data_IF_236716799045
#
_entry.id   IF_236716799045
#
_cell.length_a   1.000
_cell.length_b   1.000
_cell.length_c   1.000
_cell.angle_alpha   90.00
_cell.angle_beta   90.00
_cell.angle_gamma   90.00
#
_symmetry.space_group_name_H-M   'P 1'
#
loop_
_entity.id
_entity.type
_entity.pdbx_description
1 polymer ?
#
# COMPACT_ATOMS: atom_id res chain seq x y z
N UNK A 1 -38.11 -9.94 -11.22
CA UNK A 1 -36.62 -9.96 -11.61
C UNK A 1 -36.38 -10.63 -13.27
N UNK A 2 -35.36 -10.01 -14.15
CA UNK A 2 -35.70 -10.68 -15.49
C UNK A 2 -33.97 -11.76 -14.56
N UNK A 3 -33.86 -13.03 -15.14
CA UNK A 3 -32.67 -13.84 -14.36
C UNK A 3 -31.36 -13.46 -15.06
N UNK A 4 -31.66 -12.33 -16.16
CA UNK A 4 -30.33 -11.06 -16.71
C UNK A 4 -29.92 -10.75 -15.68
N UNK A 5 -30.35 -9.99 -14.66
CA UNK A 5 -30.38 -8.78 -14.08
C UNK A 5 -30.32 -9.97 -12.67
N UNK A 6 -30.91 -10.69 -12.37
CA UNK A 6 -29.92 -11.62 -11.19
C UNK A 6 -28.42 -12.25 -11.31
N UNK A 7 -28.44 -12.54 -12.58
CA UNK A 7 -27.18 -13.20 -13.17
C UNK A 7 -26.00 -11.66 -12.82
N UNK A 8 -26.44 -10.78 -13.55
CA UNK A 8 -25.72 -9.60 -13.14
C UNK A 8 -25.10 -9.07 -11.72
N UNK A 9 -26.40 -9.14 -11.13
CA UNK A 9 -26.62 -9.12 -10.16
C UNK A 9 -25.32 -9.97 -8.75
N UNK A 10 -25.44 -11.05 -8.89
CA UNK A 10 -25.04 -12.57 -8.32
C UNK A 10 -23.16 -12.41 -8.64
N UNK A 11 -23.38 -11.81 -9.77
CA UNK A 11 -21.48 -11.77 -10.94
C UNK A 11 -20.91 -10.28 -10.26
N UNK A 12 -21.34 -9.41 -9.58
CA UNK A 12 -20.86 -8.25 -8.72
C UNK A 12 -19.76 -8.86 -8.00
N UNK A 13 -18.56 -7.80 -8.19
CA UNK A 13 -17.54 -8.97 -7.03
C UNK A 13 -17.78 -8.10 -5.62
N UNK A 14 -17.62 -8.69 -4.24
CA UNK A 14 -17.79 -8.74 -3.18
C UNK A 14 -16.85 -8.23 -2.89
N UNK A 15 -16.05 -7.65 -1.61
CA UNK A 15 -15.07 -7.62 -0.94
C UNK A 15 -14.13 -8.53 -0.43
N UNK A 16 -14.87 -9.63 -0.05
CA UNK A 16 -14.48 -10.95 0.52
C UNK A 16 -14.15 -11.42 -1.11
N UNK A 17 -14.33 -11.66 -2.04
CA UNK A 17 -14.17 -12.62 -3.37
C UNK A 17 -12.75 -11.73 -4.40
N UNK A 18 -12.60 -10.02 -3.83
CA UNK A 18 -11.61 -9.55 -4.38
C UNK A 18 -10.40 -9.65 -3.48
N UNK A 19 -10.60 -9.62 -2.14
CA UNK A 19 -9.40 -10.31 -1.25
C UNK A 19 -9.33 -11.61 -1.82
N UNK A 20 -10.26 -12.43 -1.65
CA UNK A 20 -9.62 -14.01 -1.76
C UNK A 20 -9.02 -13.80 -3.46
N UNK A 21 -9.19 -13.02 -4.57
CA UNK A 21 -8.29 -12.99 -5.41
C UNK A 21 -7.17 -12.53 -5.31
N UNK A 22 -6.64 -11.22 -5.00
CA UNK A 22 -6.06 -10.55 -4.68
C UNK A 22 -4.77 -10.77 -3.87
N UNK A 23 -5.38 -10.89 -2.38
CA UNK A 23 -4.90 -11.61 -1.58
C UNK A 23 -3.53 -12.88 -2.00
N UNK A 24 -3.85 -13.81 -3.37
CA UNK A 24 -3.19 -14.77 -3.19
C UNK A 24 -1.89 -14.61 -4.34
N UNK A 25 -2.03 -13.50 -4.97
CA UNK A 25 -0.97 -12.78 -5.51
C UNK A 25 -0.03 -12.90 -5.31
N UNK A 26 0.80 -13.29 -6.04
CA UNK A 26 2.43 -13.37 -5.30
C UNK A 26 3.15 -12.17 -5.73
N UNK A 27 3.65 -11.56 -5.18
CA UNK A 27 4.30 -10.08 -5.32
C UNK A 27 5.64 -10.25 -4.95
N UNK A 28 6.65 -11.58 -4.99
CA UNK A 28 7.78 -11.03 -3.85
C UNK A 28 8.86 -10.92 -5.14
N UNK A 29 8.49 -11.15 -6.37
CA UNK A 29 9.65 -10.87 -7.26
C UNK A 29 9.36 -9.40 -7.85
N UNK A 30 8.60 -8.79 -7.25
CA UNK A 30 8.44 -7.30 -7.85
C UNK A 30 8.54 -6.27 -6.33
N UNK A 31 8.77 -6.79 -5.85
CA UNK A 31 9.20 -6.13 -3.81
C UNK A 31 10.37 -5.32 -4.38
N UNK A 32 10.97 -4.02 -3.90
CA UNK A 32 11.79 -3.52 -4.05
C UNK A 32 12.17 -3.42 -2.79
N UNK A 33 13.74 -3.36 -2.15
CA UNK A 33 13.99 -3.44 -0.76
C UNK A 33 14.40 -1.99 -0.77
N UNK A 34 14.30 -1.07 0.22
CA UNK A 34 15.00 0.37 -0.02
C UNK A 34 15.60 1.27 1.26
N UNK A 35 16.54 0.55 2.09
CA UNK A 35 16.69 1.03 3.44
C UNK A 35 15.57 0.15 4.48
N UNK A 36 15.56 -1.25 4.33
CA UNK A 36 14.83 -1.58 5.76
C UNK A 36 13.51 -1.79 5.26
N UNK A 37 12.68 -0.40 4.30
CA UNK A 37 11.63 -0.73 4.04
C UNK A 37 11.32 -1.44 2.57
N UNK A 38 9.88 -2.04 2.59
CA UNK A 38 9.87 -3.27 1.41
C UNK A 38 8.99 -2.51 0.49
N UNK A 39 8.33 -1.86 -0.69
CA UNK A 39 8.31 -1.40 -1.56
C UNK A 39 7.81 -2.16 -3.12
N UNK A 40 6.21 -1.82 -3.19
CA UNK A 40 5.88 -2.98 -4.30
C UNK A 40 5.91 -2.09 -5.35
N UNK A 41 6.36 -2.17 -6.52
CA UNK A 41 5.96 -1.74 -7.99
C UNK A 41 4.88 -1.13 -8.17
N UNK A 42 4.15 0.10 -8.34
CA UNK A 42 3.29 0.80 -8.75
C UNK A 42 2.31 0.24 -9.95
N UNK A 43 3.24 0.36 -10.70
CA UNK A 43 2.89 -0.15 -12.17
C UNK A 43 2.82 -1.47 -12.41
N UNK A 44 3.37 -2.39 -11.93
CA UNK A 44 3.24 -3.69 -11.98
C UNK A 44 2.03 -4.37 -10.88
N UNK A 45 2.04 -3.64 -9.39
CA UNK A 45 0.51 -3.80 -8.44
C UNK A 45 -1.21 -3.14 -9.56
N UNK A 46 -0.38 -2.05 -10.87
CA UNK A 46 -1.30 -1.44 -11.33
C UNK A 46 -2.03 -2.64 -12.56
N UNK A 47 -0.95 -3.17 -13.00
CA UNK A 47 -1.15 -4.21 -14.32
C UNK A 47 -1.87 -5.13 -13.43
N UNK A 48 -1.75 -5.70 -12.21
CA UNK A 48 -1.71 -6.90 -11.45
C UNK A 48 -3.87 -6.26 -11.66
N UNK A 49 -3.90 -5.22 -10.96
CA UNK A 49 -5.14 -4.95 -10.65
C UNK A 49 -6.17 -4.98 -12.22
N UNK A 50 -5.62 -4.44 -13.52
CA UNK A 50 -6.27 -4.34 -14.38
C UNK A 50 -6.40 -5.52 -15.24
N UNK A 51 -5.82 -6.91 -14.70
CA UNK A 51 -5.78 -8.48 -15.41
C UNK A 51 -7.15 -8.52 -15.02
N UNK A 52 -8.25 -8.25 -13.10
CA UNK A 52 -8.76 -9.16 -12.72
C UNK A 52 -10.13 -7.73 -12.47
N UNK A 53 -9.76 -6.87 -12.30
CA UNK A 53 -11.11 -5.83 -12.30
C UNK A 53 -10.28 -4.34 -13.79
N UNK A 54 -10.57 -4.71 -14.41
CA UNK A 54 -10.53 -3.49 -15.61
C UNK A 54 -11.01 -2.16 -15.98
N UNK A 55 -12.23 -2.40 -14.79
CA UNK A 55 -13.29 -1.19 -14.66
C UNK A 55 -13.22 -0.63 -13.47
N UNK A 56 -11.94 -0.96 -12.22
CA UNK A 56 -11.37 -0.31 -11.13
C UNK A 56 -11.08 1.26 -11.66
N UNK A 57 -11.86 2.34 -10.72
CA UNK A 57 -11.47 3.70 -10.38
C UNK A 57 -10.89 4.24 -9.17
N UNK A 58 -9.88 4.76 -9.75
CA UNK A 58 -8.62 5.46 -8.78
C UNK A 58 -9.03 6.78 -8.74
N UNK A 59 -9.27 7.38 -7.62
CA UNK A 59 -9.26 8.91 -7.33
C UNK A 59 -8.22 9.16 -6.38
N UNK A 60 -7.54 10.11 -6.82
CA UNK A 60 -6.91 11.26 -5.55
C UNK A 60 -7.21 12.16 -5.00
N UNK A 61 -7.86 12.57 -3.82
CA UNK A 61 -8.21 13.80 -3.38
C UNK A 61 -7.38 14.89 -3.77
N UNK A 62 -8.26 15.73 -3.94
CA UNK A 62 -7.46 17.11 -4.28
C UNK A 62 -8.47 18.26 -2.92
N UNK A 63 -7.59 18.92 -2.56
CA UNK A 63 -8.17 20.13 -1.51
C UNK A 63 -9.44 20.90 -2.77
N UNK A 64 -10.41 21.56 -2.27
CA UNK A 64 -11.68 21.55 -3.40
C UNK A 64 -11.38 23.49 -3.08
N UNK A 65 -10.10 24.25 -2.26
CA UNK A 65 -9.98 25.05 -2.34
C UNK A 65 -8.73 25.77 -3.21
N UNK A 66 -7.72 25.07 -2.86
CA UNK A 66 -6.79 25.24 -3.66
C UNK A 66 -6.15 24.31 -4.98
N UNK A 67 -7.32 23.22 -5.25
CA UNK A 67 -6.74 22.28 -5.89
C UNK A 67 -5.59 21.27 -5.91
N UNK A 68 -4.86 21.44 -4.73
CA UNK A 68 -3.95 20.62 -4.22
C UNK A 68 -3.82 19.12 -4.13
N UNK A 69 -3.38 18.03 -4.99
CA UNK A 69 -3.33 16.56 -4.37
C UNK A 69 -2.81 16.81 -3.02
N UNK A 70 -2.85 17.09 -2.51
CA UNK A 70 -2.64 16.70 -0.49
C UNK A 70 -3.15 17.79 0.29
N UNK A 71 -3.34 17.63 1.47
CA UNK A 71 -4.02 18.00 2.63
C UNK A 71 -1.96 18.30 3.26
N UNK A 72 -2.54 20.08 3.95
CA UNK A 72 -1.28 20.62 4.34
C UNK A 72 -1.52 21.00 5.71
N UNK A 73 -1.40 20.25 6.86
CA UNK A 73 -1.14 20.79 8.28
C UNK A 73 -1.05 21.89 8.51
N UNK A 74 -0.67 21.88 9.90
CA UNK A 74 -0.09 23.28 10.17
C UNK A 74 1.40 23.39 10.17
N UNK A 75 1.87 22.35 10.74
CA UNK A 75 3.86 22.29 10.42
C UNK A 75 4.29 22.42 9.20
N UNK A 76 3.18 22.69 8.50
CA UNK A 76 3.58 22.19 7.18
C UNK A 76 3.82 21.45 6.43
N UNK A 77 3.33 20.51 7.05
CA UNK A 77 3.86 18.94 6.66
C UNK A 77 2.60 18.80 5.50
N UNK A 78 2.71 17.73 4.62
CA UNK A 78 1.72 16.96 3.92
C UNK A 78 0.65 15.64 4.03
N UNK A 79 -0.18 15.40 3.50
CA UNK A 79 -0.48 13.86 3.45
C UNK A 79 -1.64 13.79 2.05
N UNK A 80 -1.11 12.81 1.30
CA UNK A 80 -2.19 12.30 0.32
C UNK A 80 -2.84 11.37 0.30
N UNK A 81 -4.36 11.49 0.00
CA UNK A 81 -4.88 10.02 0.01
C UNK A 81 -4.88 9.85 -1.08
N UNK A 82 -5.71 8.35 -1.66
CA UNK A 82 -6.19 7.53 -2.73
C UNK A 82 -7.66 6.73 -2.13
N UNK A 83 -7.97 6.92 -3.02
CA UNK A 83 -9.25 6.15 -3.05
C UNK A 83 -9.66 4.85 -3.99
N UNK A 84 -9.51 3.86 -4.22
CA UNK A 84 -9.84 2.96 -4.98
C UNK A 84 -11.34 2.22 -4.95
N UNK A 85 -11.97 2.18 -5.83
CA UNK A 85 -13.40 1.52 -6.19
C UNK A 85 -13.00 -0.24 -7.72
N UNK A 86 -13.65 -0.71 -6.86
CA UNK A 86 -14.13 -1.84 -7.24
C UNK A 86 -15.49 -2.33 -7.37
N UNK A 87 -16.08 -2.32 -8.95
CA UNK A 87 -17.46 -2.54 -8.39
C UNK A 87 -18.12 -0.98 -7.25
N UNK A 88 -19.05 -2.06 -6.78
CA UNK A 88 -19.18 -1.40 -5.47
C UNK A 88 -18.62 -1.39 -4.02
N UNK A 89 -17.64 -1.86 -4.40
CA UNK A 89 -16.38 -1.74 -2.95
C UNK A 89 -15.21 -0.49 -3.11
N UNK A 90 -15.73 0.24 -2.22
CA UNK A 90 -14.42 1.35 -2.13
C UNK A 90 -13.67 1.55 -0.81
N UNK A 91 -12.46 1.31 -0.96
CA UNK A 91 -11.01 1.42 0.06
C UNK A 91 -10.96 3.03 -0.12
N UNK A 92 -10.47 3.32 0.96
CA UNK A 92 -9.28 4.90 0.86
C UNK A 92 -8.27 4.40 1.76
N UNK A 93 -7.21 5.25 1.67
CA UNK A 93 -5.68 4.87 2.31
C UNK A 93 -5.14 6.33 2.12
N UNK A 94 -4.50 6.62 3.03
CA UNK A 94 -3.61 8.21 3.40
C UNK A 94 -2.23 7.45 3.57
N UNK A 95 -1.16 8.89 3.41
CA UNK A 95 0.12 8.17 3.45
C UNK A 95 0.64 10.04 3.40
N UNK A 96 1.58 10.45 4.54
CA UNK A 96 2.13 11.49 4.67
C UNK A 96 3.06 11.59 3.81
N UNK A 97 3.74 12.65 2.94
CA UNK A 97 4.63 13.15 2.05
C UNK A 97 6.04 12.94 3.19
N UNK A 98 6.55 12.10 3.05
CA UNK A 98 8.21 11.78 3.49
C UNK A 98 9.68 11.76 2.49
N UNK A 99 10.52 11.99 3.65
CA UNK A 99 11.98 12.42 3.13
C UNK A 99 12.28 10.74 3.56
N UNK A 100 13.65 10.43 2.76
CA UNK A 100 14.15 9.66 2.77
C UNK A 100 14.49 8.37 3.48
N UNK A 101 14.15 9.02 5.06
CA UNK A 101 14.24 8.68 6.40
C UNK A 101 12.67 8.39 6.69
N UNK A 102 11.59 8.00 5.84
CA UNK A 102 10.28 8.23 6.33
C UNK A 102 9.74 9.08 7.40
N UNK A 103 10.31 10.21 7.42
CA UNK A 103 9.79 11.30 8.38
C UNK A 103 8.84 12.46 7.61
N UNK A 104 7.66 12.46 8.28
CA UNK A 104 6.73 13.23 7.41
C UNK A 104 8.43 14.73 7.05
N UNK A 105 7.86 15.28 5.66
CA UNK A 105 8.34 16.07 4.94
C UNK A 105 7.54 17.75 5.32
N UNK A 106 8.53 19.01 5.90
CA UNK A 106 8.24 19.74 5.44
C UNK A 106 8.46 20.70 4.73
N UNK A 107 7.50 21.65 4.10
CA UNK A 107 7.30 21.55 2.63
C UNK A 107 7.96 21.09 1.71
N UNK A 108 6.76 20.15 1.31
CA UNK A 108 7.33 19.15 0.25
C UNK A 108 6.75 19.72 -1.21
N UNK A 109 7.69 19.15 -2.00
CA UNK A 109 7.84 19.71 -3.06
C UNK A 109 6.73 19.01 -4.31
N UNK A 110 6.65 19.20 -5.74
CA UNK A 110 5.92 18.48 -6.48
C UNK A 110 6.15 17.15 -6.78
N UNK A 111 7.43 16.86 -6.57
CA UNK A 111 8.33 15.61 -6.54
C UNK A 111 8.04 15.02 -5.58
N UNK A 112 7.86 15.20 -4.21
CA UNK A 112 7.79 14.62 -2.84
C UNK A 112 6.40 13.96 -3.04
N UNK A 113 5.33 15.16 -3.46
CA UNK A 113 3.86 14.47 -3.78
C UNK A 113 3.71 13.80 -4.69
N UNK A 114 4.51 14.05 -5.43
CA UNK A 114 3.86 12.59 -6.65
C UNK A 114 4.63 10.96 -6.03
N UNK A 115 5.73 11.05 -5.64
CA UNK A 115 6.20 9.77 -5.55
C UNK A 115 5.12 9.29 -3.64
N UNK A 116 4.73 10.19 -2.97
CA UNK A 116 3.65 9.95 -1.92
C UNK A 116 2.81 9.06 -2.43
N UNK A 117 2.15 9.72 -3.84
CA UNK A 117 0.91 9.49 -4.58
C UNK A 117 0.70 7.55 -4.88
N UNK A 118 1.95 7.62 -5.65
CA UNK A 118 2.04 6.07 -6.05
C UNK A 118 2.18 5.02 -5.12
N UNK A 119 2.96 5.35 -3.79
CA UNK A 119 3.00 4.54 -2.84
C UNK A 119 1.87 4.59 -1.77
N UNK A 120 0.62 5.49 -1.63
CA UNK A 120 -0.58 5.41 -1.41
C UNK A 120 -1.34 4.63 -1.89
N UNK A 121 -1.38 4.71 -3.14
CA UNK A 121 -2.07 4.04 -4.31
C UNK A 121 -1.90 2.44 -4.08
N UNK A 122 -0.54 1.84 -3.91
CA UNK A 122 -0.22 0.67 -3.64
C UNK A 122 -0.53 0.33 -1.92
N UNK A 123 -0.75 0.87 -1.43
CA UNK A 123 -1.10 1.16 0.44
C UNK A 123 -2.65 0.58 -0.09
N UNK A 124 -3.29 1.49 -0.76
CA UNK A 124 -4.77 0.99 -0.71
C UNK A 124 -4.92 0.03 -1.62
N UNK A 125 -4.46 -0.46 -2.37
CA UNK A 125 -4.21 -1.77 -2.95
C UNK A 125 -4.32 -3.15 -2.31
N UNK A 126 -3.29 -2.59 -0.77
CA UNK A 126 -2.94 -4.00 -0.42
C UNK A 126 -4.47 -3.99 0.69
N UNK A 127 -5.57 -2.90 1.02
CA UNK A 127 -7.11 -3.11 1.15
C UNK A 127 -7.60 -4.09 0.93
N UNK A 128 -7.19 -4.43 -0.58
CA UNK A 128 -8.11 -5.08 -0.92
C UNK A 128 -7.36 -6.75 -1.19
N UNK A 129 -5.81 -6.24 -0.32
CA UNK A 129 -5.45 -7.99 -0.64
C UNK A 129 -3.92 -7.86 -1.31
N UNK A 130 -4.21 -7.13 -1.90
CA UNK A 130 -2.93 -6.88 -2.82
C UNK A 130 -1.25 -6.91 -2.29
N UNK A 131 -0.39 -7.56 -2.33
CA UNK A 131 0.51 -7.53 -1.33
C UNK A 131 0.51 -6.43 0.46
N UNK A 132 -0.88 -7.10 0.22
CA UNK A 132 -0.73 -6.93 2.17
C UNK A 132 0.18 -7.60 3.39
N UNK A 133 0.53 -8.62 2.66
CA UNK A 133 1.55 -8.74 3.71
C UNK A 133 2.98 -8.34 4.00
N UNK A 134 3.38 -7.37 2.75
CA UNK A 134 4.12 -6.49 2.81
C UNK A 134 4.63 -5.72 3.45
N UNK A 135 3.63 -4.95 3.92
CA UNK A 135 3.28 -4.44 5.78
C UNK A 135 3.03 -4.51 6.32
N UNK A 136 3.25 -5.85 6.24
CA UNK A 136 2.47 -6.74 7.76
C UNK A 136 4.02 -6.36 8.63
N UNK A 137 3.88 -5.46 9.93
CA UNK A 137 4.85 -5.59 10.86
C UNK A 137 5.53 -4.07 10.52
N UNK A 138 5.29 -3.49 9.42
CA UNK A 138 5.87 -2.07 9.32
C UNK A 138 5.23 -0.78 10.62
N UNK A 139 4.34 -1.02 10.56
CA UNK A 139 3.23 0.58 11.89
C UNK A 139 3.70 0.09 13.09
N UNK A 140 4.59 -1.11 13.73
CA UNK A 140 4.70 -1.25 14.40
C UNK A 140 5.59 -0.14 15.28
N UNK A 141 5.53 -0.11 16.82
CA UNK A 141 6.46 1.05 17.46
C UNK A 141 7.82 0.74 17.04
N UNK A 142 8.47 2.24 17.16
CA UNK A 142 10.24 1.70 16.97
C UNK A 142 11.02 1.24 18.00
N UNK A 143 10.61 0.91 18.85
CA UNK A 143 11.34 -0.26 20.43
C UNK A 143 11.25 -1.25 19.90
N UNK A 144 9.81 -1.85 19.47
CA UNK A 144 10.00 -3.11 18.89
C UNK A 144 9.98 -3.53 17.48
N UNK A 145 10.23 -2.71 16.50
CA UNK A 145 10.94 -3.08 15.62
C UNK A 145 12.59 -3.15 15.80
N UNK A 146 13.19 -2.19 16.84
CA UNK A 146 14.56 -2.70 16.94
C UNK A 146 14.87 -4.08 18.02
N UNK A 147 14.09 -4.85 18.79
CA UNK A 147 13.88 -5.98 19.20
C UNK A 147 13.89 -6.77 18.37
N UNK A 148 13.49 -6.80 17.71
CA UNK A 148 12.79 -7.75 16.46
C UNK A 148 14.20 -7.83 15.64
N UNK A 149 14.96 -7.01 15.60
CA UNK A 149 16.10 -6.69 14.29
C UNK A 149 17.38 -7.32 15.50
N UNK A 150 17.36 -6.71 16.80
CA UNK A 150 18.28 -7.91 17.39
C UNK A 150 18.21 -9.14 17.49
N UNK A 151 17.00 -9.73 18.28
CA UNK A 151 16.74 -11.13 18.06
C UNK A 151 17.01 -12.08 17.18
N UNK A 152 17.27 -11.33 15.58
CA UNK A 152 16.95 -12.09 13.99
C UNK A 152 18.90 -11.59 14.36
N UNK A 153 19.72 -10.92 14.69
CA UNK A 153 20.84 -10.66 14.51
C UNK A 153 21.74 -11.83 15.68
N UNK A 154 21.16 -11.60 16.70
CA UNK A 154 21.23 -12.38 17.76
C UNK A 154 21.29 -14.22 17.55
N UNK A 155 19.96 -14.49 16.35
CA UNK A 155 19.83 -15.78 16.03
C UNK A 155 20.82 -16.37 15.08
N UNK A 156 21.60 -15.29 14.51
CA UNK A 156 22.32 -15.44 13.05
C UNK A 156 23.55 -15.50 13.55
N UNK A 157 24.40 -15.16 14.77
CA UNK A 157 25.92 -15.11 15.62
C UNK A 157 25.55 -16.22 16.77
N UNK A 158 24.97 -17.57 16.16
CA UNK A 158 25.73 -18.64 17.08
C UNK A 158 26.48 -19.32 16.25
N UNK A 159 27.99 -19.80 16.71
CA UNK A 159 28.92 -20.04 16.05
C UNK A 159 28.45 -22.08 15.98
N UNK A 160 28.56 -22.18 14.83
CA UNK A 160 28.41 -23.64 14.44
C UNK A 160 29.87 -24.46 15.27
N UNK A 161 29.30 -25.09 15.96
CA UNK A 161 30.30 -25.98 16.63
C UNK A 161 31.22 -26.80 15.76
N UNK A 162 32.29 -26.51 15.89
CA UNK A 162 32.93 -28.11 14.70
C UNK A 162 33.37 -29.19 15.71
N UNK A 163 32.86 -30.13 14.69
CA UNK A 163 33.04 -31.55 15.14
C UNK A 163 34.29 -31.68 15.64
N UNK A 164 35.02 -32.67 16.77
CA UNK A 164 36.00 -32.45 17.31
C UNK A 164 36.17 -34.07 16.88
#
# INVERSE_FOLDING_TARGET
MDDKALDALLSKPTYQTIWNTLSKVDCNDHIEKKMNLSYLSWAWAWGVLMEHYPDAVIDFYHDPQTNLPCVFFPDKTAEVRCRVSIGSVTREMWLPVMDNRNNAKVNPNSRDVSDAKMRCLVKTLALFGLGHYIYAGEDLPPSEKEEKVEEKVVKAEKPKKQPV
#
